data_IF_541437329247
#
_entry.id   IF_541437329247
#
_cell.length_a   1.000
_cell.length_b   1.000
_cell.length_c   1.000
_cell.angle_alpha   90.00
_cell.angle_beta   90.00
_cell.angle_gamma   90.00
#
_symmetry.space_group_name_H-M   'P 1'
#
loop_
_entity.id
_entity.type
_entity.pdbx_description
1 polymer ?
#
# COMPACT_ATOMS: atom_id res chain seq x y z
N UNK A 1 -9.80 19.99 18.17
CA UNK A 1 -8.71 20.34 16.77
C UNK A 1 -7.46 19.31 17.43
N UNK A 2 -7.54 18.26 18.18
CA UNK A 2 -6.92 17.40 18.92
C UNK A 2 -6.01 16.06 18.60
N UNK A 3 -6.53 15.51 17.47
CA UNK A 3 -6.62 13.98 16.92
C UNK A 3 -5.55 14.31 15.76
N UNK A 4 -5.44 15.38 15.03
CA UNK A 4 -4.62 14.95 13.67
C UNK A 4 -5.42 14.96 12.50
N UNK A 5 -6.72 14.96 12.46
CA UNK A 5 -7.53 14.64 11.07
C UNK A 5 -7.88 16.21 10.87
N UNK A 6 -7.92 16.37 9.32
CA UNK A 6 -9.03 17.97 8.69
C UNK A 6 -10.23 17.54 9.28
N UNK A 7 -10.81 18.53 9.23
CA UNK A 7 -12.38 18.97 9.16
C UNK A 7 -12.91 18.48 8.27
N UNK A 8 -12.00 17.65 7.06
CA UNK A 8 -13.06 17.00 6.02
C UNK A 8 -12.74 15.03 5.76
N UNK A 9 -11.54 14.81 7.04
CA UNK A 9 -11.47 13.59 7.30
C UNK A 9 -10.23 13.28 6.44
N UNK A 10 -9.25 13.83 6.22
CA UNK A 10 -8.20 14.21 5.61
C UNK A 10 -6.81 13.66 6.60
N UNK A 11 -5.81 12.48 6.16
CA UNK A 11 -4.77 12.39 6.99
C UNK A 11 -3.68 12.46 6.49
N UNK A 12 -2.39 13.39 6.71
CA UNK A 12 -1.66 13.69 5.92
C UNK A 12 -0.02 12.63 6.92
N UNK A 13 -0.62 11.64 7.98
CA UNK A 13 0.66 11.42 9.11
C UNK A 13 -0.19 10.10 8.84
N UNK A 14 0.54 8.92 8.97
CA UNK A 14 0.75 7.73 9.34
C UNK A 14 0.33 6.87 10.27
N UNK A 15 1.36 8.05 10.89
CA UNK A 15 1.44 7.75 12.56
C UNK A 15 -0.51 8.02 13.47
N UNK A 16 -0.95 9.34 12.29
CA UNK A 16 -1.83 9.08 13.06
C UNK A 16 -3.07 8.32 12.70
N UNK A 17 -2.78 7.98 11.26
CA UNK A 17 -3.70 6.74 10.86
C UNK A 17 -3.65 5.42 11.33
N UNK A 18 -2.70 4.99 11.56
CA UNK A 18 -2.43 3.72 12.66
C UNK A 18 -3.20 3.93 14.21
N UNK A 19 -3.16 5.06 15.03
CA UNK A 19 -3.71 5.26 15.58
C UNK A 19 -5.47 4.75 15.43
N UNK A 20 -6.03 5.53 14.66
CA UNK A 20 -7.12 5.82 14.03
C UNK A 20 -7.81 3.93 13.27
N UNK A 21 -6.71 3.19 13.14
CA UNK A 21 -6.79 2.18 12.59
C UNK A 21 -6.99 0.97 13.61
N UNK A 22 -6.11 1.14 14.73
CA UNK A 22 -6.32 0.79 16.19
C UNK A 22 -7.81 0.72 16.87
N UNK A 23 -8.13 1.84 16.98
CA UNK A 23 -9.03 2.33 17.48
C UNK A 23 -10.54 1.95 16.86
N UNK A 24 -10.49 2.05 15.67
CA UNK A 24 -11.96 2.15 14.74
C UNK A 24 -11.60 0.29 14.47
N UNK A 25 -10.79 -0.17 14.26
CA UNK A 25 -11.02 -1.76 13.72
C UNK A 25 -10.34 -2.42 14.72
N UNK A 26 -9.83 -2.27 15.63
CA UNK A 26 -8.95 -2.51 16.68
C UNK A 26 -8.02 -3.83 16.20
N UNK A 27 -7.18 -3.07 15.17
CA UNK A 27 -6.15 -4.00 14.74
C UNK A 27 -5.01 -3.68 14.81
N UNK A 28 -3.53 -4.74 14.44
CA UNK A 28 -2.44 -4.51 14.91
C UNK A 28 -2.16 -3.18 13.74
N UNK A 29 -1.60 -2.38 13.95
CA UNK A 29 -1.30 -1.39 12.95
C UNK A 29 0.86 -0.88 13.31
N UNK A 30 1.38 -0.99 12.09
CA UNK A 30 2.65 -0.54 13.05
C UNK A 30 2.55 -0.11 11.71
N UNK A 31 3.59 0.93 11.96
CA UNK A 31 4.42 2.42 10.40
C UNK A 31 5.88 1.56 10.37
N UNK A 32 6.04 1.22 8.51
CA UNK A 32 7.10 1.36 8.58
C UNK A 32 7.80 2.23 7.78
N UNK A 33 8.58 3.00 8.21
CA UNK A 33 9.36 4.12 7.36
C UNK A 33 10.99 3.31 6.04
N UNK A 34 10.82 4.25 5.15
CA UNK A 34 11.68 4.18 4.40
C UNK A 34 11.28 3.37 3.34
N UNK A 35 10.41 3.41 3.04
CA UNK A 35 9.44 3.35 1.83
C UNK A 35 9.27 1.57 1.58
N UNK A 36 8.52 1.28 0.39
CA UNK A 36 8.48 -0.34 0.22
C UNK A 36 9.36 -1.24 -0.65
N UNK A 37 10.48 -0.36 -0.76
CA UNK A 37 11.61 -0.75 -1.31
C UNK A 37 12.77 -1.26 -0.17
N UNK A 38 13.92 -2.04 -0.92
CA UNK A 38 15.36 -2.60 0.02
C UNK A 38 15.43 -0.95 1.23
N UNK A 39 15.35 -1.50 2.28
CA UNK A 39 15.59 -2.90 3.01
C UNK A 39 14.08 -3.63 3.20
N UNK A 40 13.07 -2.99 3.41
CA UNK A 40 11.90 -3.23 3.95
C UNK A 40 10.60 -3.94 2.56
N UNK A 41 11.47 -4.29 1.44
CA UNK A 41 10.95 -5.35 0.50
C UNK A 41 10.69 -6.31 0.82
N UNK A 42 11.30 -7.19 1.30
CA UNK A 42 10.84 -8.73 1.37
C UNK A 42 9.59 -8.89 2.97
N UNK A 43 10.13 -7.54 4.06
CA UNK A 43 8.98 -8.03 5.23
C UNK A 43 7.42 -7.35 4.02
N UNK A 44 7.56 -6.39 3.39
CA UNK A 44 6.15 -6.16 2.64
C UNK A 44 5.87 -6.97 2.17
N UNK A 45 6.31 -7.93 1.30
CA UNK A 45 5.87 -8.81 0.50
C UNK A 45 5.62 -10.11 1.48
N UNK A 46 6.23 -10.74 2.28
CA UNK A 46 5.43 -11.07 3.45
C UNK A 46 4.81 -11.54 4.12
N UNK A 47 4.74 -9.62 4.57
CA UNK A 47 3.27 -9.68 5.46
C UNK A 47 1.94 -10.12 4.17
N UNK A 48 2.20 -9.38 3.04
CA UNK A 48 1.03 -9.19 2.47
C UNK A 48 0.67 -10.95 1.52
N UNK A 49 1.67 -11.88 1.82
CA UNK A 49 1.16 -13.03 1.50
C UNK A 49 1.01 -14.20 2.44
N UNK A 50 1.19 -13.24 3.65
CA UNK A 50 0.61 -13.73 4.88
C UNK A 50 -0.67 -13.47 5.16
N UNK A 51 -1.45 -12.94 3.82
CA UNK A 51 -3.20 -12.69 4.25
C UNK A 51 -3.03 -11.05 4.90
N UNK A 52 -1.95 -10.40 5.01
CA UNK A 52 -2.21 -9.11 6.24
C UNK A 52 -2.23 -7.91 5.02
N UNK A 53 -3.06 -6.93 5.55
CA UNK A 53 -3.56 -5.79 4.74
C UNK A 53 -2.46 -4.92 5.17
N UNK A 54 -1.95 -4.07 3.79
CA UNK A 54 -0.96 -2.95 3.75
C UNK A 54 -1.81 -1.12 3.31
N UNK A 55 -1.74 -0.54 3.93
CA UNK A 55 -1.83 0.53 3.39
C UNK A 55 -1.06 1.54 3.01
N UNK A 56 -0.85 2.29 2.09
CA UNK A 56 0.38 2.75 1.07
C UNK A 56 -0.31 4.43 1.05
N UNK A 57 -0.12 5.70 1.27
CA UNK A 57 -0.10 6.76 0.94
C UNK A 57 0.61 6.62 -0.13
N UNK A 58 -0.14 7.06 -1.35
CA UNK A 58 0.17 6.87 -3.25
C UNK A 58 -0.02 8.43 -3.41
N UNK A 59 0.07 8.62 -4.62
CA UNK A 59 -0.54 9.25 -5.67
C UNK A 59 -1.07 8.83 -7.12
N UNK A 60 -1.94 9.54 -6.99
CA UNK A 60 -2.63 9.03 -8.59
C UNK A 60 -2.51 9.52 -9.63
N UNK A 61 -2.43 8.78 -10.79
CA UNK A 61 -2.37 9.16 -12.28
C UNK A 61 -2.81 10.71 -12.17
N UNK A 62 -2.11 11.24 -13.01
CA UNK A 62 -3.15 12.41 -14.45
C UNK A 62 -4.07 11.59 -15.28
N UNK A 63 -4.95 12.70 -15.73
CA UNK A 63 -5.71 12.04 -16.25
C UNK A 63 -5.12 11.59 -18.05
N UNK A 64 -3.87 11.79 -17.94
CA UNK A 64 -3.33 11.36 -19.32
C UNK A 64 -1.80 9.89 -19.15
N UNK A 65 -2.01 9.41 -18.03
CA UNK A 65 -1.29 7.94 -18.43
C UNK A 65 0.44 8.57 -18.40
N UNK A 66 0.70 9.89 -17.88
CA UNK A 66 2.55 10.26 -17.83
C UNK A 66 2.89 10.47 -16.63
N UNK A 67 3.70 10.23 -16.11
CA UNK A 67 4.84 9.79 -14.70
C UNK A 67 4.76 11.46 -14.55
N UNK A 68 3.46 12.17 -13.41
CA UNK A 68 3.71 13.54 -13.58
C UNK A 68 4.06 13.06 -12.45
N UNK A 69 5.80 13.99 -12.07
CA UNK A 69 5.94 13.62 -10.93
C UNK A 69 5.86 15.27 -9.93
N UNK A 70 4.48 15.02 -9.71
CA UNK A 70 4.00 16.38 -8.83
C UNK A 70 3.61 16.45 -7.54
N UNK A 71 5.02 15.66 -6.76
CA UNK A 71 5.60 15.77 -5.86
C UNK A 71 4.61 15.76 -3.77
N UNK A 72 3.51 14.90 -4.67
CA UNK A 72 2.42 15.04 -3.76
C UNK A 72 1.12 15.49 -3.68
N UNK A 73 0.43 16.11 -4.49
CA UNK A 73 -0.22 17.16 -4.80
C UNK A 73 -1.53 16.56 -4.45
N UNK A 74 -1.58 15.62 -4.84
CA UNK A 74 -2.67 14.66 -4.72
C UNK A 74 -2.64 13.05 -4.21
N UNK A 75 -2.17 13.27 -3.01
CA UNK A 75 -1.80 12.35 -2.24
C UNK A 75 -2.86 11.29 -1.97
N UNK A 76 -3.54 10.14 -1.87
CA UNK A 76 -4.53 9.29 -1.36
C UNK A 76 -4.04 8.27 -0.90
N UNK A 77 -5.15 7.67 -0.10
CA UNK A 77 -4.66 6.27 0.16
C UNK A 77 -5.02 5.43 -0.37
N UNK A 78 -4.29 3.89 -0.53
CA UNK A 78 -4.88 2.54 -1.24
C UNK A 78 -4.66 1.91 -0.01
N UNK A 79 -5.45 0.67 -0.45
CA UNK A 79 -4.99 -0.46 0.75
C UNK A 79 -4.59 -1.65 -0.30
N UNK A 80 -3.69 -1.99 -0.13
CA UNK A 80 -3.32 -3.44 -0.67
C UNK A 80 -4.16 -4.31 0.14
N UNK A 81 -4.49 -5.53 -0.71
CA UNK A 81 -4.91 -6.88 0.04
C UNK A 81 -4.37 -7.87 -0.25
N UNK A 82 -3.74 -7.60 -1.26
CA UNK A 82 -2.58 -9.11 -2.25
C UNK A 82 -1.75 -8.63 -2.49
N UNK A 83 -0.61 -9.84 -3.18
CA UNK A 83 0.50 -9.40 -4.31
C UNK A 83 -0.02 -10.88 -5.39
N UNK A 84 0.36 -10.34 -7.01
CA UNK A 84 0.67 -11.15 -7.34
C UNK A 84 2.17 -11.48 -7.70
N UNK A 85 2.58 -12.51 -8.21
CA UNK A 85 4.25 -12.69 -8.18
C UNK A 85 4.11 -13.09 -9.29
N UNK A 86 5.51 -12.89 -10.33
CA UNK A 86 5.97 -13.64 -11.32
C UNK A 86 7.27 -14.30 -10.59
N UNK A 87 6.73 -15.84 -10.81
CA UNK A 87 7.77 -16.83 -10.55
C UNK A 87 8.01 -17.56 -11.72
N UNK A 88 9.56 -18.23 -11.29
CA UNK A 88 10.14 -18.93 -12.65
C UNK A 88 9.97 -20.01 -12.60
N UNK A 89 9.48 -20.83 -11.95
CA UNK A 89 8.75 -22.46 -11.67
C UNK A 89 7.37 -22.35 -10.49
N UNK A 90 6.40 -23.34 -11.25
CA UNK A 90 5.11 -24.15 -10.93
C UNK A 90 5.56 -24.02 -9.35
N UNK A 91 4.39 -23.21 -8.29
CA UNK A 91 4.50 -23.62 -6.94
C UNK A 91 3.71 -24.96 -6.33
N UNK A 92 4.79 -25.98 -6.02
CA UNK A 92 4.65 -27.37 -6.07
C UNK A 92 3.13 -27.82 -4.86
N UNK A 93 3.37 -27.10 -3.64
CA UNK A 93 2.15 -27.20 -2.55
C UNK A 93 2.16 -26.52 -2.19
N UNK A 94 0.28 -26.77 -2.31
CA UNK A 94 -0.98 -26.25 -1.56
C UNK A 94 -1.37 -24.83 -2.21
N UNK A 95 -0.90 -25.27 -3.72
CA UNK A 95 -1.62 -24.10 -5.00
C UNK A 95 -2.00 -24.95 -6.08
N UNK A 96 -3.27 -24.38 -6.70
CA UNK A 96 -4.37 -24.52 -7.63
C UNK A 96 -3.60 -23.49 -8.81
N UNK A 97 -3.73 -23.92 -10.18
CA UNK A 97 -4.19 -23.37 -10.96
C UNK A 97 -5.74 -22.73 -10.93
N UNK A 98 -5.39 -21.73 -11.82
CA UNK A 98 -6.91 -21.22 -12.02
C UNK A 98 -7.34 -21.50 -13.08
N UNK A 99 -8.71 -22.36 -13.25
CA UNK A 99 -9.22 -22.84 -14.35
C UNK A 99 -9.47 -22.21 -15.79
N UNK A 100 -9.66 -20.70 -15.11
CA UNK A 100 -9.90 -19.48 -16.19
C UNK A 100 -8.61 -19.51 -16.76
N UNK A 101 -7.46 -19.08 -15.80
CA UNK A 101 -6.25 -18.23 -16.65
C UNK A 101 -4.96 -19.68 -16.06
N UNK A 102 -4.60 -20.23 -17.25
CA UNK A 102 -3.12 -20.84 -17.34
C UNK A 102 -2.12 -19.85 -16.86
N UNK A 103 -1.36 -20.81 -15.70
CA UNK A 103 -0.13 -20.07 -15.34
C UNK A 103 -0.61 -19.19 -14.05
N UNK A 104 -1.39 -19.10 -13.99
CA UNK A 104 -1.85 -18.33 -12.68
C UNK A 104 -1.99 -19.40 -11.60
N UNK A 105 -1.89 -19.51 -10.56
CA UNK A 105 -1.57 -20.09 -9.64
C UNK A 105 -1.85 -19.58 -8.12
N UNK A 106 -3.07 -20.07 -7.34
CA UNK A 106 -2.93 -19.47 -6.35
C UNK A 106 -3.41 -20.40 -5.02
N UNK A 107 -3.13 -20.06 -3.89
CA UNK A 107 -3.06 -20.72 -2.68
C UNK A 107 -4.88 -21.55 -2.51
N UNK A 108 -4.42 -22.64 -1.94
CA UNK A 108 -5.78 -23.49 -1.73
C UNK A 108 -6.62 -23.47 0.03
N UNK A 109 -7.54 -22.66 -0.27
CA UNK A 109 -7.85 -22.71 1.21
C UNK A 109 -7.39 -23.77 2.14
N UNK A 110 -7.36 -23.82 3.43
CA UNK A 110 -7.06 -24.88 4.10
C UNK A 110 -5.85 -25.65 4.14
N UNK A 111 -5.12 -25.67 3.05
CA UNK A 111 -4.12 -26.15 2.76
C UNK A 111 -2.68 -25.31 3.28
N UNK A 112 -1.68 -26.21 4.17
CA UNK A 112 -0.61 -24.98 4.32
C UNK A 112 0.11 -24.77 2.78
N UNK A 113 0.50 -23.92 2.64
CA UNK A 113 1.26 -23.29 1.18
C UNK A 113 2.57 -22.65 1.62
N UNK A 114 3.46 -23.34 0.98
CA UNK A 114 5.07 -22.31 1.34
C UNK A 114 4.63 -21.76 0.07
N UNK A 115 4.94 -20.30 0.74
CA UNK A 115 5.26 -19.00 -0.15
C UNK A 115 6.37 -19.25 -1.37
N UNK A 116 6.18 -19.13 -2.68
CA UNK A 116 7.08 -18.99 -3.31
C UNK A 116 8.76 -17.72 -3.18
N UNK A 117 9.40 -18.07 -3.81
CA UNK A 117 10.97 -17.47 -3.49
C UNK A 117 10.46 -15.90 -4.37
N UNK A 118 10.71 -14.96 -3.67
CA UNK A 118 10.65 -13.70 -3.88
C UNK A 118 11.48 -13.22 -5.16
N UNK A 119 10.79 -12.49 -6.14
CA UNK A 119 11.53 -12.19 -7.16
C UNK A 119 12.90 -11.63 -6.75
N UNK A 120 13.75 -11.65 -7.76
CA UNK A 120 14.90 -10.76 -7.52
C UNK A 120 14.24 -9.36 -7.98
N UNK A 121 15.69 -8.23 -7.03
CA UNK A 121 15.53 -7.00 -7.15
C UNK A 121 15.38 -6.59 -8.68
N UNK A 122 14.76 -6.08 -9.49
CA UNK A 122 15.49 -5.33 -10.17
C UNK A 122 14.59 -6.26 -11.67
N UNK A 123 13.71 -7.07 -11.45
CA UNK A 123 13.35 -8.32 -12.50
C UNK A 123 12.35 -7.28 -12.98
N UNK A 124 12.15 -6.77 -14.51
CA UNK A 124 10.81 -6.21 -14.61
C UNK A 124 9.60 -7.15 -14.36
N UNK A 125 8.59 -6.58 -14.08
CA UNK A 125 7.17 -7.72 -14.04
C UNK A 125 7.16 -8.48 -13.25
N UNK A 126 7.32 -8.13 -12.33
CA UNK A 126 7.63 -9.74 -11.19
C UNK A 126 6.58 -9.81 -10.14
N UNK A 127 6.27 -8.37 -9.69
CA UNK A 127 6.01 -8.21 -8.63
C UNK A 127 4.42 -7.04 -8.99
N UNK A 128 3.04 -7.71 -8.85
CA UNK A 128 1.97 -6.28 -8.57
C UNK A 128 1.57 -6.79 -7.46
N UNK A 129 0.84 -5.16 -7.06
CA UNK A 129 0.34 -5.57 -5.84
C UNK A 129 -1.30 -5.25 -6.14
N UNK A 130 -2.29 -6.19 -5.41
CA UNK A 130 -3.89 -5.93 -6.01
C UNK A 130 -4.32 -5.12 -4.95
N UNK A 131 -4.52 -3.87 -5.34
CA UNK A 131 -4.62 -2.47 -4.87
C UNK A 131 -5.76 -1.94 -4.93
N UNK A 132 -7.10 -1.43 -3.74
CA UNK A 132 -8.36 -0.46 -3.79
C UNK A 132 -7.67 0.62 -3.53
N UNK A 133 -8.19 1.62 -4.27
CA UNK A 133 -8.38 3.21 -4.00
C UNK A 133 -9.37 3.64 -3.48
N UNK A 134 -9.72 4.10 -2.26
CA UNK A 134 -11.16 4.75 -1.87
C UNK A 134 -12.12 5.73 -2.43
N UNK A 135 -11.66 5.94 -4.24
CA UNK A 135 -12.47 6.54 -4.96
C UNK A 135 -12.56 5.47 -6.16
N UNK A 136 -12.67 3.81 -6.21
CA UNK A 136 -12.79 3.42 -7.12
C UNK A 136 -13.31 1.67 -6.75
N UNK A 137 -14.40 1.38 -7.21
CA UNK A 137 -15.13 0.28 -6.72
C UNK A 137 -14.12 -1.50 -7.11
N UNK A 138 -13.83 -1.25 -8.19
CA UNK A 138 -13.06 -1.78 -8.75
C UNK A 138 -11.26 -2.04 -8.23
N UNK A 139 -10.93 -3.36 -7.56
CA UNK A 139 -9.06 -3.36 -7.52
C UNK A 139 -8.56 -3.82 -8.57
N UNK A 140 -7.72 -3.02 -8.79
CA UNK A 140 -6.43 -2.77 -9.76
C UNK A 140 -5.11 -3.57 -9.30
N UNK A 141 -4.04 -3.85 -10.37
CA UNK A 141 -2.69 -4.60 -9.83
C UNK A 141 -2.26 -3.23 -10.18
N UNK A 142 -1.47 -3.51 -9.43
CA UNK A 142 -0.17 -1.89 -9.52
C UNK A 142 1.01 -2.60 -9.79
N UNK A 143 1.71 -1.87 -10.39
CA UNK A 143 3.48 -2.31 -10.18
C UNK A 143 4.34 -2.11 -9.49
N UNK A 144 4.63 -2.69 -8.43
CA UNK A 144 5.45 -2.48 -7.05
C UNK A 144 6.55 -1.40 -7.31
N UNK A 145 7.34 -1.46 -8.54
CA UNK A 145 8.55 -0.32 -8.24
C UNK A 145 7.84 0.78 -8.99
N UNK A 146 6.61 1.14 -9.45
CA UNK A 146 5.77 2.67 -9.71
C UNK A 146 5.32 3.05 -8.07
N UNK A 147 4.75 2.01 -7.58
CA UNK A 147 4.03 2.33 -6.51
C UNK A 147 5.28 2.35 -5.04
N UNK A 148 6.36 1.95 -5.05
CA UNK A 148 7.24 2.24 -4.45
C UNK A 148 7.97 3.32 -5.17
N UNK A 149 7.99 4.33 -6.03
CA UNK A 149 8.62 5.69 -6.48
C UNK A 149 7.42 6.55 -6.24
N UNK A 150 6.48 6.14 -6.36
CA UNK A 150 5.34 6.90 -6.30
C UNK A 150 4.84 7.70 -4.64
N UNK A 151 5.47 6.32 -3.21
CA UNK A 151 5.52 6.44 -2.52
C UNK A 151 6.82 7.59 -1.45
N UNK A 152 7.96 7.44 -2.60
CA UNK A 152 9.01 8.42 -2.35
C UNK A 152 8.70 9.53 -2.89
N UNK A 153 7.51 9.87 -3.89
CA UNK A 153 7.77 11.48 -4.24
C UNK A 153 7.00 11.98 -3.42
N UNK A 154 6.40 11.99 -2.52
CA UNK A 154 5.33 12.45 -0.95
C UNK A 154 5.69 13.68 -0.39
N UNK A 155 6.50 14.05 -0.78
CA UNK A 155 7.26 15.46 -0.61
C UNK A 155 6.54 16.90 0.24
N UNK A 156 5.82 17.22 -1.46
CA UNK A 156 5.47 18.81 -1.19
C UNK A 156 3.64 18.68 -1.09
N UNK A 157 3.47 19.32 0.03
CA UNK A 157 2.05 19.74 0.27
C UNK A 157 1.40 20.84 -1.11
N UNK A 158 0.17 20.39 -1.60
CA UNK A 158 -0.04 20.93 -2.89
C UNK A 158 -0.70 22.82 -2.50
N UNK A 159 -0.08 23.46 -3.46
CA UNK A 159 -0.17 24.96 -3.48
C UNK A 159 -1.93 25.09 -3.42
N UNK A 160 -2.61 24.30 -4.14
CA UNK A 160 -3.65 24.52 -4.70
C UNK A 160 -4.32 24.27 -3.05
N UNK A 161 -4.35 23.36 -2.13
CA UNK A 161 -4.68 23.05 -1.21
C UNK A 161 -4.37 24.08 -0.06
N UNK A 162 -3.15 24.90 -0.22
CA UNK A 162 -2.53 26.09 0.58
C UNK A 162 -3.76 27.11 0.45
N UNK A 163 -4.38 27.46 -0.89
CA UNK A 163 -4.77 28.71 -1.09
C UNK A 163 -6.33 28.66 -1.41
N UNK A 164 -7.01 27.19 -0.09
CA UNK A 164 -8.59 26.78 -0.53
C UNK A 164 -8.96 27.66 0.49
N UNK A 165 -8.53 27.87 1.16
CA UNK A 165 -9.12 28.65 2.56
C UNK A 165 -9.44 27.40 3.57
N UNK A 166 -9.18 26.23 3.37
CA UNK A 166 -9.66 24.79 4.44
C UNK A 166 -8.35 24.69 5.12
N UNK A 167 -9.00 24.37 6.52
CA UNK A 167 -7.93 24.21 7.69
C UNK A 167 -6.75 22.76 7.57
N UNK A 168 -5.64 22.36 7.12
CA UNK A 168 -5.20 21.36 7.06
C UNK A 168 -4.69 20.90 8.17
N UNK A 169 -3.98 19.52 8.33
CA UNK A 169 -3.45 19.45 9.89
C UNK A 169 -2.69 18.91 9.28
N UNK A 170 -1.22 19.40 8.96
CA UNK A 170 -0.16 18.45 8.29
C UNK A 170 1.00 18.41 9.49
N UNK A 171 1.63 17.10 9.86
CA UNK A 171 2.77 17.21 11.15
C UNK A 171 3.92 18.14 10.65
N UNK A 172 4.20 18.05 12.18
CA UNK A 172 5.67 19.39 11.73
C UNK A 172 6.85 18.24 11.20
N UNK A 173 7.18 19.16 9.87
CA UNK A 173 7.85 18.26 8.74
C UNK A 173 7.32 18.17 7.79
N UNK A 174 6.04 18.59 7.44
CA UNK A 174 5.43 18.41 5.92
C UNK A 174 4.95 17.44 5.79
N UNK A 175 4.51 16.94 4.71
CA UNK A 175 3.75 15.75 4.28
C UNK A 175 5.39 14.28 3.74
N UNK A 176 6.72 15.30 3.29
CA UNK A 176 7.70 14.31 4.19
C UNK A 176 7.77 13.52 5.17
N UNK A 177 7.42 14.25 6.47
CA UNK A 177 7.83 13.86 7.57
C UNK A 177 6.70 12.62 7.58
N UNK A 178 5.50 13.21 7.01
CA UNK A 178 4.43 12.56 7.69
C UNK A 178 3.64 11.30 7.00
N UNK A 179 4.40 11.31 5.23
CA UNK A 179 3.74 10.18 4.11
C UNK A 179 4.89 9.54 3.88
N UNK A 180 5.91 10.22 3.07
CA UNK A 180 6.92 10.36 2.69
C UNK A 180 7.88 9.03 2.88
N UNK A 181 7.94 7.88 2.04
CA UNK A 181 8.39 6.94 1.95
C UNK A 181 7.66 5.84 3.92
N UNK A 182 6.93 6.38 4.35
CA UNK A 182 6.18 6.10 5.29
C UNK A 182 4.54 5.13 4.61
N UNK A 183 4.35 3.70 4.89
CA UNK A 183 3.66 2.95 4.89
C UNK A 183 2.61 2.16 5.98
N UNK A 184 1.80 1.19 6.39
CA UNK A 184 1.26 0.86 7.43
C UNK A 184 0.90 -0.44 7.40
N UNK A 185 1.50 -1.26 8.16
CA UNK A 185 1.26 -2.89 8.46
C UNK A 185 0.32 -2.84 8.41
N UNK A 186 -1.03 -3.63 8.43
CA UNK A 186 -2.00 -3.56 9.14
C UNK A 186 -2.21 -5.11 9.63
N UNK A 187 -2.18 -5.93 10.38
CA UNK A 187 -2.50 -7.11 10.99
C UNK A 187 -4.24 -6.94 11.64
N UNK A 188 -5.14 -7.72 11.14
CA UNK A 188 -6.54 -7.87 11.89
C UNK A 188 -6.01 -8.93 12.73
N UNK A 189 -6.57 -8.87 13.62
CA UNK A 189 -6.88 -10.16 14.44
C UNK A 189 -8.13 -10.90 14.16
N UNK A 190 -7.62 -12.53 14.09
CA UNK A 190 -8.55 -13.20 13.35
C UNK A 190 -9.61 -12.89 14.40
N UNK A 191 -10.66 -12.65 13.37
CA UNK A 191 -12.22 -12.99 14.55
C UNK A 191 -12.69 -14.32 14.48
N UNK A 192 -11.80 -14.93 15.71
CA UNK A 192 -12.08 -15.93 16.06
C UNK A 192 -14.12 -15.97 16.52
N UNK A 193 -14.70 -16.34 15.48
CA UNK A 193 -15.66 -16.78 15.26
C UNK A 193 -15.94 -18.55 15.43
#
# INVERSE_FOLDING_TARGET
>A
LERGYTAQGEMFSVADMSRLAQEVLGCQAEVLSGGLGSPNRDRVLQHLIAGHLLLIPYYDEDFNHEPCQRRGHKAHWAVSAGVLLGVSGVPSLGYAEDPEFSGLFHPVPSMPCQPPPLPEEGSPGAIYLLSKQGKSWHYQLWDYDQVCESNLQLTDFSPSRATDGRLYVVPAGGLRSGLCGQVLLLRLHDASH
#
